data_IF_001604483689
#
_entry.id   IF_001604483689
#
_cell.length_a   1.000
_cell.length_b   1.000
_cell.length_c   1.000
_cell.angle_alpha   90.00
_cell.angle_beta   90.00
_cell.angle_gamma   90.00
#
_symmetry.space_group_name_H-M   'P 1'
#
loop_
_entity.id
_entity.type
_entity.pdbx_description
1 polymer ?
#
# COMPACT_ATOMS: atom_id res chain seq x y z
N UNK A 1 8.48 4.44 -22.65
CA UNK A 1 7.34 4.57 -22.48
C UNK A 1 6.69 4.79 -21.35
N UNK A 2 6.13 5.14 -21.42
CA UNK A 2 5.55 5.52 -19.38
C UNK A 2 4.70 3.75 -19.15
N UNK A 3 5.38 3.18 -18.18
CA UNK A 3 5.02 1.53 -17.91
C UNK A 3 3.33 1.72 -17.57
N UNK A 4 2.97 3.26 -17.06
CA UNK A 4 1.44 3.46 -16.32
C UNK A 4 0.76 4.08 -17.59
N UNK A 5 -0.65 3.70 -17.19
CA UNK A 5 -1.48 3.69 -18.39
C UNK A 5 -2.06 4.98 -18.21
N UNK A 6 -2.33 5.81 -19.10
CA UNK A 6 -3.35 7.05 -19.05
C UNK A 6 -4.02 7.53 -18.56
N UNK A 7 -3.70 8.25 -17.76
CA UNK A 7 -5.24 8.77 -16.81
C UNK A 7 -5.84 7.71 -15.61
N UNK A 8 -4.66 7.40 -15.27
CA UNK A 8 -4.37 6.36 -13.91
C UNK A 8 -5.02 7.37 -12.64
N UNK A 9 -6.43 6.78 -12.46
CA UNK A 9 -6.40 7.52 -11.02
C UNK A 9 -7.11 7.10 -10.16
N UNK A 10 -6.84 6.44 -8.98
CA UNK A 10 -7.03 5.81 -7.66
C UNK A 10 -8.66 5.63 -7.08
N UNK A 11 -9.43 4.94 -6.68
CA UNK A 11 -10.25 4.88 -5.36
C UNK A 11 -9.55 5.27 -3.95
N UNK A 12 -10.12 6.31 -3.54
CA UNK A 12 -9.91 7.04 -2.11
C UNK A 12 -10.89 6.49 -1.08
N UNK A 13 -10.41 5.86 -0.51
CA UNK A 13 -11.22 5.20 0.61
C UNK A 13 -10.61 5.53 2.32
N UNK A 14 -11.15 6.49 3.03
CA UNK A 14 -10.75 6.66 4.19
C UNK A 14 -11.30 5.36 5.13
N UNK A 15 -10.36 4.99 5.94
CA UNK A 15 -10.91 4.07 7.22
C UNK A 15 -10.95 4.42 8.50
N UNK A 16 -12.46 4.26 9.62
CA UNK A 16 -11.98 4.79 10.64
C UNK A 16 -11.14 3.69 11.54
N UNK A 17 -10.70 4.41 13.27
CA UNK A 17 -9.99 3.71 13.92
C UNK A 17 -10.99 2.92 14.42
N UNK A 18 -10.58 1.20 14.20
CA UNK A 18 -11.68 -0.14 15.04
C UNK A 18 -11.33 -0.26 16.52
N UNK A 19 -10.40 0.68 17.21
CA UNK A 19 -9.96 0.76 18.42
C UNK A 19 -8.43 -0.87 18.43
N UNK A 20 -8.47 -1.53 17.51
CA UNK A 20 -7.34 -1.86 17.51
C UNK A 20 -6.42 -1.91 16.55
N UNK A 21 -7.36 -0.97 15.07
CA UNK A 21 -6.54 -0.97 14.29
C UNK A 21 -6.25 0.77 14.39
N UNK A 22 -5.64 1.78 14.24
CA UNK A 22 -5.92 3.01 13.91
C UNK A 22 -6.16 3.74 12.91
N UNK A 23 -6.01 2.93 11.64
CA UNK A 23 -6.12 3.56 10.44
C UNK A 23 -5.44 5.02 10.30
N UNK A 24 -5.78 5.65 9.32
CA UNK A 24 -4.87 7.09 9.27
C UNK A 24 -6.63 7.69 8.40
N UNK A 25 -6.06 9.18 8.68
CA UNK A 25 -7.07 10.32 8.33
C UNK A 25 -6.74 10.32 6.63
N UNK A 26 -5.82 9.81 6.67
CA UNK A 26 -5.25 10.16 5.20
C UNK A 26 -5.76 8.77 4.06
N UNK A 27 -6.61 9.23 2.99
CA UNK A 27 -7.29 7.64 2.39
C UNK A 27 -6.48 6.95 2.07
N UNK A 28 -6.44 5.50 2.08
CA UNK A 28 -6.07 4.37 2.07
C UNK A 28 -6.50 4.47 0.03
N UNK A 29 -5.27 4.61 -1.35
CA UNK A 29 -5.62 4.78 -2.53
C UNK A 29 -5.45 3.03 -2.88
N UNK A 30 -6.05 2.85 -4.13
CA UNK A 30 -6.06 1.84 -4.90
C UNK A 30 -6.28 2.57 -6.68
N UNK A 31 -5.12 1.62 -7.14
CA UNK A 31 -5.22 2.03 -8.29
C UNK A 31 -5.57 0.86 -9.07
N UNK A 32 -6.10 0.45 -10.00
CA UNK A 32 -6.80 -0.95 -10.58
C UNK A 32 -6.28 -0.59 -11.92
N UNK A 33 -5.54 -1.71 -12.14
CA UNK A 33 -4.94 -1.57 -13.58
C UNK A 33 -4.01 -0.85 -14.21
N UNK A 34 -3.48 0.50 -13.31
CA UNK A 34 -2.71 1.16 -13.39
C UNK A 34 -1.41 1.01 -14.19
N UNK A 35 -0.61 -0.80 -13.99
CA UNK A 35 0.80 -0.80 -14.34
C UNK A 35 0.61 -1.89 -15.37
N UNK A 36 1.35 -1.64 -17.16
CA UNK A 36 1.53 -2.04 -18.41
C UNK A 36 2.53 -3.17 -17.48
N UNK A 37 2.30 -4.25 -17.19
CA UNK A 37 3.32 -5.23 -16.77
C UNK A 37 3.96 -5.68 -18.10
N UNK A 38 5.28 -5.69 -18.11
CA UNK A 38 6.16 -7.00 -18.61
C UNK A 38 6.08 -8.26 -18.46
N UNK A 39 5.55 -8.62 -19.51
CA UNK A 39 4.71 -10.36 -19.16
C UNK A 39 6.18 -10.98 -18.55
N UNK A 40 7.46 -10.53 -19.01
CA UNK A 40 8.44 -11.44 -18.93
C UNK A 40 9.25 -11.03 -17.89
N UNK A 41 9.33 -9.92 -16.70
CA UNK A 41 9.79 -9.63 -15.78
C UNK A 41 8.66 -8.47 -14.89
N UNK A 42 7.47 -9.20 -14.88
CA UNK A 42 6.79 -8.14 -13.80
C UNK A 42 6.72 -7.61 -12.46
N UNK A 43 7.59 -8.22 -11.77
CA UNK A 43 8.37 -7.90 -10.67
C UNK A 43 8.97 -6.44 -10.76
N UNK A 44 9.98 -6.23 -11.81
CA UNK A 44 11.22 -5.49 -11.92
C UNK A 44 10.58 -4.67 -12.86
N UNK A 45 9.20 -4.62 -13.27
CA UNK A 45 8.63 -3.29 -13.97
C UNK A 45 8.06 -2.62 -12.94
N UNK A 46 7.43 -3.05 -11.74
CA UNK A 46 6.44 -2.47 -10.49
C UNK A 46 7.70 -2.19 -9.52
N UNK A 47 9.19 -2.76 -9.44
CA UNK A 47 10.36 -1.91 -8.55
C UNK A 47 10.56 -0.90 -9.74
N UNK A 48 10.91 -1.16 -10.56
CA UNK A 48 11.87 0.28 -11.46
C UNK A 48 11.09 1.17 -10.98
N UNK A 49 9.24 1.39 -10.88
CA UNK A 49 8.59 2.25 -11.46
C UNK A 49 8.16 3.21 -9.63
N UNK A 50 8.99 2.29 -9.00
CA UNK A 50 8.77 3.08 -7.23
C UNK A 50 9.89 3.44 -7.14
N UNK A 51 10.71 2.79 -7.25
CA UNK A 51 12.20 3.16 -7.15
C UNK A 51 12.37 4.43 -8.09
N UNK A 52 11.90 4.60 -9.35
CA UNK A 52 12.28 6.00 -10.20
C UNK A 52 11.14 7.00 -9.30
N UNK A 53 10.58 6.67 -8.57
CA UNK A 53 9.16 7.40 -7.88
C UNK A 53 9.74 7.86 -6.29
N UNK A 54 10.63 7.52 -6.06
CA UNK A 54 11.53 7.61 -4.41
C UNK A 54 11.11 6.82 -3.60
N UNK A 55 9.99 5.44 -4.04
CA UNK A 55 9.82 4.19 -3.08
C UNK A 55 10.63 2.91 -3.17
N UNK A 56 11.59 3.27 -2.27
CA UNK A 56 12.75 2.22 -2.11
C UNK A 56 12.44 1.05 -1.27
N UNK A 57 13.38 -0.02 -0.65
CA UNK A 57 13.74 -1.36 0.30
C UNK A 57 12.31 -1.90 -0.05
N UNK A 58 12.68 -2.32 -1.34
CA UNK A 58 11.60 -2.92 -2.01
C UNK A 58 11.79 -4.66 -2.01
N UNK A 59 10.99 -5.06 -1.59
CA UNK A 59 10.68 -7.00 -1.50
C UNK A 59 10.17 -7.67 -2.46
N UNK A 60 9.89 -8.84 -2.97
CA UNK A 60 8.66 -9.56 -3.23
C UNK A 60 7.91 -10.67 -2.62
N UNK A 61 7.01 -10.48 -2.28
CA UNK A 61 6.14 -11.66 -1.65
C UNK A 61 4.60 -11.56 -1.82
N UNK A 62 3.81 -12.33 -0.99
CA UNK A 62 2.72 -12.47 -0.55
C UNK A 62 2.59 -11.18 0.65
N UNK A 63 0.86 -10.70 0.95
CA UNK A 63 0.46 -10.21 1.98
C UNK A 63 0.51 -11.01 3.56
N UNK A 64 0.54 -10.84 4.08
CA UNK A 64 0.24 -11.63 5.59
C UNK A 64 -0.94 -12.24 5.42
N UNK A 65 -1.75 -13.23 6.08
CA UNK A 65 -3.01 -13.95 6.09
C UNK A 65 -3.72 -13.39 7.55
N UNK A 66 -2.64 -12.79 8.26
CA UNK A 66 -3.14 -11.73 9.61
C UNK A 66 -3.18 -10.71 9.68
N UNK A 67 -4.38 -9.77 10.22
CA UNK A 67 -4.26 -8.61 11.03
C UNK A 67 -2.77 -7.86 10.90
N UNK A 68 -2.80 -7.23 10.06
CA UNK A 68 -1.32 -6.10 10.99
C UNK A 68 -1.51 -4.84 10.19
N UNK A 69 -0.41 -4.16 10.94
CA UNK A 69 -0.50 -2.66 9.98
C UNK A 69 0.82 -2.11 10.34
N UNK A 70 1.60 -1.15 9.52
CA UNK A 70 2.59 -0.43 9.67
C UNK A 70 2.47 1.37 10.24
N UNK A 71 2.84 1.02 11.69
CA UNK A 71 2.94 2.50 12.24
C UNK A 71 3.86 3.95 12.22
N UNK A 72 4.97 3.40 11.43
CA UNK A 72 6.07 3.98 11.64
C UNK A 72 6.52 4.50 9.90
N UNK A 73 5.55 4.05 9.13
CA UNK A 73 6.02 4.01 7.46
C UNK A 73 4.83 4.18 6.80
N UNK A 74 4.37 4.66 5.57
CA UNK A 74 3.77 4.45 4.80
C UNK A 74 4.35 3.38 3.89
N UNK A 75 3.15 2.27 3.41
CA UNK A 75 3.35 1.28 2.35
C UNK A 75 2.99 1.64 0.67
N UNK A 76 3.73 1.14 0.01
CA UNK A 76 3.06 0.71 -1.23
C UNK A 76 3.08 -0.42 -1.43
N UNK A 77 1.98 -1.37 -2.05
CA UNK A 77 1.80 -2.35 -2.48
C UNK A 77 1.65 -2.99 -4.04
N UNK A 78 2.38 -3.29 -5.06
CA UNK A 78 2.39 -3.25 -6.21
C UNK A 78 2.33 -4.91 -6.50
N UNK A 79 1.01 -5.48 -7.51
CA UNK A 79 0.87 -6.95 -7.76
C UNK A 79 1.35 -6.93 -8.96
N UNK A 80 2.51 -7.82 -8.83
CA UNK A 80 3.19 -8.36 -10.02
C UNK A 80 2.60 -9.35 -10.66
N UNK A 81 1.76 -10.48 -9.95
CA UNK A 81 1.46 -11.83 -10.57
C UNK A 81 -0.14 -11.95 -9.73
N UNK A 82 -0.55 -12.87 -10.80
CA UNK A 82 -1.86 -13.34 -10.12
C UNK A 82 -3.03 -12.32 -9.17
N UNK A 83 -4.10 -12.38 -8.43
CA UNK A 83 -4.26 -12.09 -7.63
C UNK A 83 -4.97 -12.37 -6.46
N UNK A 84 -5.57 -11.63 -5.27
CA UNK A 84 -5.75 -11.75 -4.18
C UNK A 84 -6.98 -11.21 -3.59
N UNK A 85 -7.79 -11.35 -2.82
CA UNK A 85 -8.69 -10.78 -1.59
C UNK A 85 -7.95 -10.37 -0.49
N UNK A 86 -7.72 -8.80 -0.59
CA UNK A 86 -7.22 -8.77 0.75
C UNK A 86 -8.19 -7.63 1.19
N UNK A 87 -8.40 -7.62 2.64
CA UNK A 87 -9.22 -7.12 3.92
C UNK A 87 -8.05 -5.48 4.26
N UNK A 88 -8.46 -4.20 3.93
CA UNK A 88 -7.75 -3.02 4.58
C UNK A 88 -9.09 -2.30 5.22
N UNK A 89 -8.15 -1.48 6.34
CA UNK A 89 -8.92 -0.84 7.36
C UNK A 89 -9.22 -1.36 8.39
N UNK A 90 -8.93 -2.82 8.51
CA UNK A 90 -9.04 -3.87 9.99
C UNK A 90 -10.45 -4.27 10.03
N UNK A 91 -11.06 -4.71 11.00
CA UNK A 91 -12.06 -5.54 11.07
C UNK A 91 -13.74 -5.26 10.55
N UNK A 92 -13.67 -3.58 10.76
CA UNK A 92 -14.88 -2.64 10.09
C UNK A 92 -14.34 -1.95 8.79
N UNK A 93 -13.34 -2.43 8.05
CA UNK A 93 -12.38 -1.98 6.57
C UNK A 93 -13.53 -2.87 5.55
N UNK A 94 -12.99 -3.34 4.55
CA UNK A 94 -13.44 -3.40 3.07
C UNK A 94 -12.29 -4.78 2.75
N UNK A 95 -12.84 -5.50 1.83
CA UNK A 95 -12.32 -6.55 1.44
C UNK A 95 -12.30 -6.11 -0.70
N UNK A 96 -11.26 -5.92 -0.72
CA UNK A 96 -10.92 -5.65 -2.21
C UNK A 96 -10.11 -6.91 -2.37
N UNK A 97 -10.63 -7.02 -4.07
CA UNK A 97 -10.07 -7.72 -4.94
C UNK A 97 -8.97 -6.83 -5.62
N UNK A 98 -7.43 -7.08 -5.58
CA UNK A 98 -6.49 -7.22 -6.31
C UNK A 98 -5.87 -7.90 -6.97
N UNK A 99 -5.13 -7.57 -8.16
CA UNK A 99 -5.06 -8.00 -9.68
C UNK A 99 -3.61 -7.55 -10.07
N UNK A 100 -2.86 -8.43 -10.99
CA UNK A 100 -1.89 -8.37 -11.49
C UNK A 100 -1.52 -6.71 -12.43
N UNK A 101 -0.75 -6.11 -12.37
CA UNK A 101 -1.44 -4.52 -12.03
C UNK A 101 -1.72 -2.82 -11.51
N UNK A 102 -2.64 -4.03 -10.47
CA UNK A 102 -2.87 -2.32 -9.98
C UNK A 102 -1.98 -2.60 -8.56
N UNK A 103 -1.97 -1.32 -7.82
CA UNK A 103 -1.70 -0.70 -6.99
C UNK A 103 -1.74 -0.26 -5.62
N UNK A 104 -1.52 -0.55 -4.42
CA UNK A 104 -2.04 0.27 -3.24
C UNK A 104 -1.65 0.65 -3.07
N UNK A 105 -1.78 1.64 -1.92
CA UNK A 105 -0.90 2.52 -1.28
C UNK A 105 -1.99 2.89 0.15
N UNK A 106 -0.96 2.23 1.39
CA UNK A 106 -1.41 2.22 2.35
C UNK A 106 -1.10 3.40 3.26
N UNK A 107 -1.50 4.66 3.88
CA UNK A 107 -1.15 5.44 5.13
C UNK A 107 -1.04 4.20 5.96
N UNK A 108 0.26 5.38 7.11
CA UNK A 108 0.34 4.19 8.06
C UNK A 108 -0.61 4.28 9.07
N UNK A 109 -0.53 2.96 9.62
CA UNK A 109 -2.18 2.79 10.42
C UNK A 109 -2.84 2.14 9.65
N UNK A 110 -3.08 1.49 8.42
CA UNK A 110 -3.68 1.00 7.68
C UNK A 110 -3.50 -0.46 7.91
N UNK A 111 -4.91 -0.85 8.34
CA UNK A 111 -4.52 -2.31 8.86
C UNK A 111 -5.03 -3.05 7.47
N UNK A 112 -4.24 -4.27 7.49
CA UNK A 112 -4.26 -5.23 6.07
C UNK A 112 -4.23 -6.82 6.71
N UNK A 113 -4.72 -7.67 5.55
CA UNK A 113 -4.98 -9.10 6.21
C UNK A 113 -5.07 -9.80 4.50
N UNK A 114 -4.57 -10.62 3.97
CA UNK A 114 -4.52 -11.31 2.92
C UNK A 114 -6.12 -12.20 3.28
N UNK A 115 -6.93 -12.55 2.77
CA UNK A 115 -8.05 -13.83 3.07
C UNK A 115 -8.13 -14.43 2.08
N UNK A 116 -7.69 -14.52 0.90
CA UNK A 116 -7.04 -15.48 0.08
C UNK A 116 -6.35 -14.91 -1.48
N UNK A 117 -5.62 -15.78 -1.71
CA UNK A 117 -4.40 -15.40 -2.77
C UNK A 117 -4.53 -16.76 -3.85
N UNK A 118 -4.05 -16.56 -4.90
CA UNK A 118 -4.01 -17.68 -6.06
C UNK A 118 -2.65 -17.68 -5.59
N UNK A 119 -2.56 -19.27 -6.02
CA UNK A 119 -0.70 -19.90 -5.73
C UNK A 119 0.25 -19.10 -6.86
N UNK A 120 -0.18 -18.30 -7.50
CA UNK A 120 0.74 -16.95 -7.89
C UNK A 120 0.92 -15.77 -7.97
N UNK A 121 0.43 -15.33 -7.03
CA UNK A 121 0.49 -13.98 -6.40
C UNK A 121 1.55 -13.80 -5.36
N UNK A 122 1.97 -12.48 -6.43
CA UNK A 122 3.21 -11.83 -6.06
C UNK A 122 3.04 -10.38 -5.75
N UNK A 123 3.66 -9.94 -4.43
CA UNK A 123 3.20 -8.18 -4.58
C UNK A 123 4.68 -7.71 -4.09
N UNK A 124 4.96 -6.64 -4.75
CA UNK A 124 6.58 -5.98 -5.08
C UNK A 124 5.90 -4.53 -4.11
N UNK A 125 6.62 -5.07 -2.73
CA UNK A 125 6.26 -3.73 -1.72
C UNK A 125 7.66 -2.71 -1.89
N UNK A 126 7.11 -1.34 -1.16
CA UNK A 126 7.87 -0.39 -1.06
C UNK A 126 7.90 0.48 -0.45
N UNK A 127 8.59 1.56 0.47
CA UNK A 127 8.79 2.91 1.26
C UNK A 127 9.19 3.79 0.61
N UNK A 128 8.00 4.87 1.33
CA UNK A 128 8.98 6.20 1.14
C UNK A 128 10.59 6.21 1.86
N UNK A 129 11.20 7.48 1.52
CA UNK A 129 12.55 7.77 2.09
C UNK A 129 11.48 7.91 3.82
N UNK A 130 12.46 7.62 4.90
CA UNK A 130 12.22 7.61 6.02
C UNK A 130 12.45 6.59 7.44
N UNK A 131 11.47 6.78 8.25
CA UNK A 131 12.09 5.20 9.04
C UNK A 131 11.75 4.10 8.74
N UNK A 132 12.32 2.85 9.53
CA UNK A 132 12.40 1.56 9.10
C UNK A 132 10.86 0.91 9.41
N UNK A 133 10.21 -0.27 8.57
CA UNK A 133 9.16 -0.72 8.69
C UNK A 133 8.91 -1.14 9.44
N UNK A 134 7.98 -1.55 10.56
CA UNK A 134 8.05 -2.35 11.34
C UNK A 134 6.60 -3.09 11.47
N UNK A 135 6.43 -4.11 11.69
CA UNK A 135 5.02 -4.96 11.41
C UNK A 135 4.40 -5.06 12.92
N UNK A 136 3.18 -4.60 13.22
CA UNK A 136 2.96 -4.35 14.43
C UNK A 136 1.31 -5.16 14.57
N UNK A 137 1.04 -5.46 15.46
CA UNK A 137 -0.72 -6.82 15.56
C UNK A 137 -1.59 -6.09 16.40
N UNK A 138 -2.67 -6.14 15.54
CA UNK A 138 -3.65 -5.30 16.55
C UNK A 138 -3.64 -5.69 17.72
N UNK A 139 -3.33 -5.05 18.68
CA UNK A 139 -3.37 -5.32 20.04
C UNK A 139 -3.43 -4.03 21.11
N UNK A 140 -4.62 -3.76 22.07
CA UNK A 140 -4.77 -2.33 22.57
C UNK A 140 -3.54 -1.69 22.90
N UNK A 141 -2.50 -1.96 23.43
CA UNK A 141 -1.15 -1.33 23.48
C UNK A 141 -0.36 -1.22 22.69
N UNK A 142 -0.55 -1.92 21.62
CA UNK A 142 -0.17 -1.50 20.20
C UNK A 142 -0.57 -0.08 19.23
N UNK A 143 -2.12 -0.22 19.22
CA UNK A 143 -3.02 1.23 19.37
C UNK A 143 -2.78 2.12 20.06
N UNK A 144 -2.66 1.86 21.14
CA UNK A 144 -2.06 3.23 22.00
C UNK A 144 -0.83 3.88 21.55
N UNK A 145 0.15 2.80 21.54
CA UNK A 145 1.73 3.06 21.14
C UNK A 145 1.36 3.96 19.56
N UNK A 146 0.70 3.14 18.45
CA UNK A 146 0.71 3.57 17.24
C UNK A 146 -0.33 5.27 17.23
N UNK A 147 -1.55 5.53 18.02
CA UNK A 147 -2.08 6.76 18.06
C UNK A 147 -1.12 7.90 18.25
N UNK A 148 0.28 7.33 19.16
CA UNK A 148 1.18 8.92 19.02
C UNK A 148 2.63 8.65 17.84
N UNK A 149 2.61 7.69 16.89
CA UNK A 149 3.64 7.27 16.32
C UNK A 149 2.96 7.90 14.62
N UNK A 150 1.81 7.48 14.49
CA UNK A 150 1.80 8.03 13.05
C UNK A 150 1.40 9.35 12.57
N UNK A 151 1.19 9.97 13.30
CA UNK A 151 1.00 11.46 13.26
C UNK A 151 2.46 12.21 13.06
N UNK A 152 3.44 11.27 13.62
CA UNK A 152 4.57 11.87 13.11
C UNK A 152 5.73 11.51 11.85
N UNK A 153 4.66 10.35 11.16
CA UNK A 153 5.26 9.71 9.98
C UNK A 153 5.18 10.76 8.46
N UNK A 154 6.70 11.40 7.83
CA UNK A 154 6.32 12.34 7.30
C UNK A 154 5.26 12.22 5.60
N UNK A 155 4.73 12.57 5.04
CA UNK A 155 4.14 12.47 4.14
C UNK A 155 5.36 12.13 2.83
N UNK A 156 5.22 10.84 2.23
CA UNK A 156 5.86 10.95 0.90
C UNK A 156 6.36 12.19 -0.05
N UNK A 157 7.43 12.17 -0.61
CA UNK A 157 7.63 13.28 -1.55
C UNK A 157 7.18 13.13 -3.06
N UNK A 158 6.30 11.88 -3.39
CA UNK A 158 5.83 11.43 -4.79
C UNK A 158 4.68 10.24 -4.76
N UNK A 159 3.70 10.69 -5.62
CA UNK A 159 3.23 9.27 -5.58
C UNK A 159 4.07 8.06 -6.30
N UNK A 160 3.78 7.13 -5.84
CA UNK A 160 4.75 6.02 -6.55
C UNK A 160 4.34 5.51 -7.82
N UNK A 161 3.17 5.76 -8.15
CA UNK A 161 2.21 5.38 -9.60
C UNK A 161 2.97 6.73 -10.52
N UNK A 162 2.54 7.80 -10.32
CA UNK A 162 2.45 9.25 -11.37
C UNK A 162 3.64 9.74 -10.79
N UNK A 163 4.19 10.03 -9.57
CA UNK A 163 5.27 11.29 -9.40
C UNK A 163 4.55 12.29 -8.71
N UNK A 164 5.34 13.31 -9.17
CA UNK A 164 4.93 14.26 -8.15
C UNK A 164 3.98 15.35 -8.35
N UNK A 165 3.29 15.23 -9.14
CA UNK A 165 1.96 15.25 -9.58
C UNK A 165 1.03 14.75 -9.60
N UNK A 166 0.68 13.74 -9.03
CA UNK A 166 0.34 12.31 -9.00
C UNK A 166 -0.43 12.47 -7.93
N UNK A 167 -1.42 11.57 -8.15
CA UNK A 167 -3.14 11.67 -7.07
C UNK A 167 -2.63 11.58 -5.59
N UNK A 168 -1.79 10.87 -5.44
CA UNK A 168 -1.65 10.98 -3.50
C UNK A 168 -1.04 12.18 -3.26
N UNK A 169 -0.34 13.16 -4.33
CA UNK A 169 -0.16 14.37 -3.55
C UNK A 169 -1.06 15.60 -3.73
N UNK A 170 -2.67 15.14 -3.91
CA UNK A 170 -3.56 15.88 -4.08
C UNK A 170 -4.46 15.59 -3.01
N UNK A 171 -4.91 14.12 -2.90
CA UNK A 171 -5.45 13.31 -2.07
C UNK A 171 -4.97 13.32 -0.61
N UNK A 172 -3.61 13.34 0.07
CA UNK A 172 -2.96 13.26 1.34
C UNK A 172 -2.64 14.59 1.62
N UNK A 173 -3.63 15.40 2.42
CA UNK A 173 -3.23 16.77 2.94
C UNK A 173 -3.48 16.97 4.24
#
# INVERSE_FOLDING_TARGET
MSVVRDKAEPLAIVFEDDGLVPNNILPFLVYQGAVKLDPKRPEETIENLFEANGWGGTWRNGVYDYLHYHATVHEVLGVARGSARVRFGGDHGQELQIKAGDVAILPAGTGHQCIKASDDFCVIGAYPPGAKMEITRATPENHAKALKTIPQVALPPADPVTGKDGALMRLWR
#
